data_IF_350837618371
#
_entry.id   IF_350837618371
#
_cell.length_a   1.000
_cell.length_b   1.000
_cell.length_c   1.000
_cell.angle_alpha   90.00
_cell.angle_beta   90.00
_cell.angle_gamma   90.00
#
_symmetry.space_group_name_H-M   'P 1'
#
loop_
_entity.id
_entity.type
_entity.pdbx_description
1 polymer ?
#
# COMPACT_ATOMS: atom_id res chain seq x y z
N UNK A 1 -22.48 0.53 -16.56
CA UNK A 1 -21.57 -0.02 -17.27
C UNK A 1 -20.22 1.02 -17.47
N UNK A 2 -20.33 2.75 -17.65
CA UNK A 2 -20.07 3.70 -17.42
C UNK A 2 -19.34 4.29 -16.63
N UNK A 3 -19.05 3.72 -15.46
CA UNK A 3 -18.59 4.22 -14.12
C UNK A 3 -17.18 3.15 -13.53
N UNK A 4 -16.74 2.53 -14.58
CA UNK A 4 -15.86 1.81 -14.26
C UNK A 4 -14.09 2.71 -14.39
N UNK A 5 -13.24 3.14 -13.77
CA UNK A 5 -12.31 3.62 -14.03
C UNK A 5 -11.10 2.99 -14.86
N UNK A 6 -11.00 3.74 -16.39
CA UNK A 6 -10.25 3.13 -17.33
C UNK A 6 -9.16 3.76 -17.69
N UNK A 7 -8.52 4.96 -16.65
CA UNK A 7 -7.43 5.80 -16.93
C UNK A 7 -6.61 5.67 -15.91
N UNK A 8 -5.23 5.79 -15.57
CA UNK A 8 -4.64 5.97 -14.42
C UNK A 8 -4.89 6.96 -13.63
N UNK A 9 -6.11 8.60 -14.16
CA UNK A 9 -6.09 9.29 -13.50
C UNK A 9 -7.35 8.84 -12.68
N UNK A 10 -8.20 8.22 -13.60
CA UNK A 10 -9.64 8.31 -12.98
C UNK A 10 -9.42 7.28 -11.83
N UNK A 11 -8.57 6.15 -11.79
CA UNK A 11 -7.92 5.64 -10.81
C UNK A 11 -7.67 6.43 -9.76
N UNK A 12 -6.46 7.37 -10.08
CA UNK A 12 -6.07 8.38 -8.66
C UNK A 12 -7.38 8.71 -7.99
N UNK A 13 -8.17 9.54 -8.49
CA UNK A 13 -9.15 10.46 -8.19
C UNK A 13 -10.07 9.68 -7.26
N UNK A 14 -9.95 8.20 -6.93
CA UNK A 14 -10.90 7.50 -6.36
C UNK A 14 -10.20 6.68 -5.13
N UNK A 15 -8.87 6.18 -5.40
CA UNK A 15 -8.05 5.37 -5.05
C UNK A 15 -6.63 5.94 -4.74
N UNK A 16 -6.31 6.19 -3.71
CA UNK A 16 -4.86 6.57 -2.97
C UNK A 16 -3.82 5.61 -2.34
N UNK A 17 -2.79 4.48 -3.14
CA UNK A 17 -2.39 4.10 -1.42
C UNK A 17 -1.53 4.66 -0.88
N UNK A 18 -0.96 6.17 -0.66
CA UNK A 18 -0.57 7.13 0.12
C UNK A 18 -0.88 6.93 1.09
N UNK A 19 -0.57 6.84 3.17
CA UNK A 19 -0.56 7.18 3.85
C UNK A 19 -1.12 8.53 4.32
N UNK A 20 -2.41 8.94 4.89
CA UNK A 20 -2.74 10.36 4.74
C UNK A 20 -2.08 10.95 6.25
N UNK A 21 -1.74 12.16 6.35
CA UNK A 21 -1.49 13.26 6.76
C UNK A 21 -1.50 12.91 8.44
N UNK A 22 -0.84 12.62 9.17
CA UNK A 22 -1.21 12.64 10.88
C UNK A 22 -1.61 14.26 11.16
N UNK A 23 -1.04 14.79 11.10
CA UNK A 23 -1.77 16.76 11.26
C UNK A 23 -2.60 16.85 10.60
N UNK A 24 -3.14 16.52 9.22
CA UNK A 24 -4.11 17.12 8.40
C UNK A 24 -5.52 15.91 8.76
N UNK A 25 -5.34 14.71 8.85
CA UNK A 25 -6.31 13.98 8.80
C UNK A 25 -6.41 12.93 9.66
N UNK A 26 -5.95 13.12 11.30
CA UNK A 26 -5.47 12.53 12.48
C UNK A 26 -6.21 10.77 12.19
N UNK A 27 -7.94 10.75 11.99
CA UNK A 27 -8.65 9.81 12.16
C UNK A 27 -8.09 8.65 10.93
N UNK A 28 -8.26 9.27 9.78
CA UNK A 28 -7.57 8.14 8.84
C UNK A 28 -6.32 7.60 8.96
N UNK A 29 -5.32 8.69 9.24
CA UNK A 29 -4.22 8.34 9.97
C UNK A 29 -4.00 6.90 10.31
N UNK A 30 -4.92 7.06 11.43
CA UNK A 30 -4.84 6.28 12.69
C UNK A 30 -5.28 4.98 12.14
N UNK A 31 -6.00 4.90 11.69
CA UNK A 31 -7.30 3.86 10.73
C UNK A 31 -6.49 3.23 9.89
N UNK A 32 -5.91 3.78 9.08
CA UNK A 32 -4.91 3.53 7.73
C UNK A 32 -3.82 2.55 8.78
N UNK A 33 -2.71 3.31 9.87
CA UNK A 33 -1.72 2.65 9.78
C UNK A 33 -2.44 1.14 11.14
N UNK A 34 -3.48 1.38 11.82
CA UNK A 34 -3.44 0.33 12.44
C UNK A 34 -4.77 -0.85 11.83
N UNK A 35 -4.85 -0.91 10.67
CA UNK A 35 -5.71 -1.88 10.32
C UNK A 35 -5.43 -2.20 8.61
N UNK A 36 -5.03 -1.15 7.80
CA UNK A 36 -4.70 -0.87 6.53
C UNK A 36 -3.04 -1.51 5.90
N UNK A 37 -2.11 -1.07 7.14
CA UNK A 37 -1.10 -1.77 6.69
C UNK A 37 -0.65 -2.86 6.95
N UNK A 38 0.17 -3.80 6.47
CA UNK A 38 1.07 -5.27 6.37
C UNK A 38 1.77 -5.17 7.60
N UNK A 39 1.73 -5.79 8.65
CA UNK A 39 2.66 -6.08 9.50
C UNK A 39 3.67 -6.54 9.26
N UNK A 40 5.20 -7.00 10.28
CA UNK A 40 5.74 -7.09 9.63
C UNK A 40 6.02 -8.40 8.87
N UNK A 41 6.79 -9.09 8.29
CA UNK A 41 6.92 -10.25 8.13
C UNK A 41 8.36 -10.43 7.33
N UNK A 42 8.59 -11.75 7.14
CA UNK A 42 9.50 -12.02 5.97
C UNK A 42 11.16 -12.53 7.33
N UNK A 43 12.10 -11.93 6.84
CA UNK A 43 13.07 -11.99 7.87
C UNK A 43 12.93 -11.20 9.47
N UNK A 44 11.74 -10.58 9.50
CA UNK A 44 11.18 -9.88 10.80
C UNK A 44 10.05 -10.41 11.58
N UNK A 45 9.24 -11.58 10.65
CA UNK A 45 8.35 -12.18 11.52
C UNK A 45 8.53 -13.38 10.38
N UNK A 46 9.22 -14.71 10.70
CA UNK A 46 8.96 -15.57 9.64
C UNK A 46 7.74 -16.51 10.02
N UNK A 47 7.06 -16.10 10.95
CA UNK A 47 6.02 -16.77 11.46
C UNK A 47 4.90 -16.13 11.56
N UNK A 48 4.57 -15.16 10.51
CA UNK A 48 3.84 -14.48 9.83
C UNK A 48 2.65 -15.04 8.98
N UNK A 49 1.53 -15.31 9.20
CA UNK A 49 0.65 -16.02 8.28
C UNK A 49 0.47 -15.82 6.87
N UNK A 50 1.62 -14.75 6.36
CA UNK A 50 1.84 -14.74 5.16
C UNK A 50 2.60 -15.36 4.70
N UNK A 51 3.41 -15.65 5.06
CA UNK A 51 4.86 -16.34 4.99
C UNK A 51 4.47 -18.15 4.65
N UNK A 52 5.02 -18.19 3.47
CA UNK A 52 5.04 -19.53 2.46
C UNK A 52 6.82 -19.89 1.76
N UNK A 53 7.16 -20.95 2.18
CA UNK A 53 8.71 -21.07 1.73
C UNK A 53 9.47 -20.15 1.90
N UNK A 54 9.49 -19.26 2.99
CA UNK A 54 10.36 -18.34 3.25
C UNK A 54 10.12 -17.15 2.58
N UNK A 55 8.96 -16.86 1.92
CA UNK A 55 8.22 -15.72 1.16
C UNK A 55 7.11 -15.43 1.83
N UNK A 56 7.01 -13.90 1.82
CA UNK A 56 6.09 -13.29 2.10
C UNK A 56 4.80 -13.85 0.91
N UNK A 57 4.19 -14.78 0.74
CA UNK A 57 2.80 -14.94 -0.33
C UNK A 57 2.40 -13.90 -0.97
N UNK A 58 2.27 -12.69 -0.34
CA UNK A 58 1.53 -11.35 -1.11
C UNK A 58 2.58 -10.21 -1.03
N UNK A 59 3.95 -10.76 -1.49
CA UNK A 59 4.78 -10.05 -2.38
C UNK A 59 5.31 -8.58 -1.54
N UNK A 60 5.05 -8.69 0.00
CA UNK A 60 5.40 -7.45 0.75
C UNK A 60 7.17 -7.43 1.06
N UNK A 61 7.65 -6.35 0.78
CA UNK A 61 7.12 -4.78 0.53
C UNK A 61 6.80 -4.86 -0.61
N UNK A 62 5.59 -3.70 -1.09
CA UNK A 62 5.71 -3.20 -2.50
C UNK A 62 6.13 -2.54 -2.65
N UNK A 63 6.81 -2.44 -4.10
CA UNK A 63 7.75 -1.60 -4.55
C UNK A 63 6.99 -0.61 -4.93
N UNK A 64 7.98 0.67 -4.23
CA UNK A 64 6.95 2.28 -4.59
C UNK A 64 7.17 2.57 -6.22
N UNK A 65 6.17 3.02 -7.02
CA UNK A 65 5.86 3.53 -8.02
C UNK A 65 5.36 5.08 -8.13
N UNK A 66 5.93 5.84 -9.18
CA UNK A 66 5.64 7.03 -9.12
C UNK A 66 4.31 7.90 -9.42
N UNK A 67 3.62 6.94 -10.63
CA UNK A 67 2.74 7.02 -11.13
C UNK A 67 1.74 5.98 -10.72
N UNK A 68 0.11 5.76 -10.89
CA UNK A 68 -0.67 4.58 -11.37
C UNK A 68 0.08 4.16 -12.81
N UNK A 69 0.00 2.92 -13.25
CA UNK A 69 -0.18 2.16 -14.16
C UNK A 69 -0.61 1.09 -14.12
N UNK A 70 -1.55 0.97 -15.47
CA UNK A 70 -2.02 -0.29 -15.82
C UNK A 70 -1.34 -1.23 -16.84
N UNK A 71 -1.34 -2.56 -16.58
CA UNK A 71 -0.48 -3.22 -18.10
C UNK A 71 -1.60 -3.86 -18.62
N UNK A 72 -0.71 -4.45 -19.32
CA UNK A 72 -1.60 -5.31 -20.83
C UNK A 72 -2.93 -6.02 -20.33
N UNK A 73 -2.06 -6.76 -19.08
CA UNK A 73 -3.35 -7.79 -18.71
C UNK A 73 -4.47 -6.87 -18.08
N UNK A 74 -4.40 -5.72 -17.45
CA UNK A 74 -5.26 -4.84 -17.23
C UNK A 74 -5.03 -4.58 -15.38
N UNK A 75 -3.96 -5.27 -15.01
CA UNK A 75 -3.37 -5.03 -13.38
C UNK A 75 -2.99 -3.43 -13.03
N UNK A 76 -3.59 -3.18 -12.13
CA UNK A 76 -3.49 -1.92 -11.36
C UNK A 76 -2.31 -1.62 -10.97
N UNK A 77 -0.98 -0.95 -11.08
CA UNK A 77 -0.05 -1.15 -10.47
C UNK A 77 -0.31 0.99 -9.79
N UNK A 78 -0.76 0.86 -8.02
CA UNK A 78 -1.24 2.16 -7.77
C UNK A 78 -0.22 3.12 -7.44
N UNK A 79 0.21 4.17 -7.51
CA UNK A 79 1.35 4.87 -6.99
C UNK A 79 1.25 5.18 -5.76
N UNK A 80 2.50 5.16 -5.29
CA UNK A 80 2.84 4.85 -4.09
C UNK A 80 4.55 5.59 -4.07
N UNK A 81 4.35 6.78 -3.85
CA UNK A 81 5.53 8.05 -4.11
C UNK A 81 6.62 7.50 -2.80
N UNK A 82 8.40 7.29 -3.05
CA UNK A 82 8.85 7.15 -2.05
C UNK A 82 9.15 8.63 -1.07
N UNK A 83 8.04 8.85 -0.08
CA UNK A 83 8.28 9.75 0.84
C UNK A 83 8.73 10.07 2.06
N UNK A 84 9.91 9.89 2.43
CA UNK A 84 10.64 10.10 3.62
C UNK A 84 10.21 10.34 4.84
N UNK A 85 9.12 11.44 4.40
CA UNK A 85 8.84 12.23 5.58
C UNK A 85 7.23 11.72 5.92
N UNK A 86 6.56 10.81 4.94
CA UNK A 86 5.37 10.11 5.23
C UNK A 86 5.45 8.46 5.17
N UNK A 87 6.75 7.80 6.18
CA UNK A 87 6.47 6.87 6.18
C UNK A 87 6.42 6.28 8.02
N UNK A 88 5.94 5.08 7.56
CA UNK A 88 5.07 4.64 8.76
C UNK A 88 6.69 3.01 9.76
N UNK A 89 6.77 3.60 10.69
CA UNK A 89 7.55 2.34 11.45
C UNK A 89 6.47 1.87 11.85
N UNK A 90 6.29 -0.15 11.65
CA UNK A 90 5.75 -0.87 12.03
C UNK A 90 6.23 -1.51 13.35
N UNK A 91 6.15 -0.83 14.51
CA UNK A 91 7.12 -2.25 15.70
C UNK A 91 5.59 -2.30 16.48
N UNK A 92 5.04 -3.58 15.61
CA UNK A 92 4.17 -4.64 16.77
C UNK A 92 4.85 -4.90 18.03
N UNK A 93 4.79 -4.70 19.04
CA UNK A 93 5.32 -5.16 20.59
C UNK A 93 4.82 -6.90 20.33
#
# INVERSE_FOLDING_TARGET
DQDKPVTPEDIDEFICAEIPDKNVDPLAYETVVRSMVHGPCGPHNPNAPCMVDGKCSKHYPKKFSNQTTIDEDGFVSYRRRNNPSNTVIINRE
#
